data_IF_092270081000
#
_entry.id   IF_092270081000
#
_cell.length_a   1.000
_cell.length_b   1.000
_cell.length_c   1.000
_cell.angle_alpha   90.00
_cell.angle_beta   90.00
_cell.angle_gamma   90.00
#
_symmetry.space_group_name_H-M   'P 1'
#
loop_
_entity.id
_entity.type
_entity.pdbx_description
1 polymer ?
#
# COMPACT_ATOMS: atom_id res chain seq x y z
N UNK A 1 4.14 15.98 40.61
CA UNK A 1 2.85 14.36 40.86
C UNK A 1 1.75 13.99 39.67
N UNK A 2 1.14 15.11 38.80
CA UNK A 2 0.34 15.10 37.71
C UNK A 2 0.66 14.51 36.41
N UNK A 3 2.40 14.77 36.31
CA UNK A 3 2.71 14.05 35.10
C UNK A 3 2.86 12.56 34.63
N UNK A 4 3.76 12.13 35.95
CA UNK A 4 3.52 10.48 36.20
C UNK A 4 2.23 9.97 36.46
N UNK A 5 0.95 10.94 36.89
CA UNK A 5 -0.40 10.07 36.57
C UNK A 5 -0.82 9.95 34.81
N UNK A 6 -0.33 11.25 34.04
CA UNK A 6 -1.09 10.97 32.70
C UNK A 6 -0.01 10.15 31.80
N UNK A 7 1.01 9.92 32.26
CA UNK A 7 2.09 9.26 31.69
C UNK A 7 1.36 7.71 32.23
N UNK A 8 1.17 7.71 32.91
CA UNK A 8 0.17 6.18 33.11
C UNK A 8 -1.09 5.86 32.60
N UNK A 9 -1.70 7.15 32.38
CA UNK A 9 -3.49 6.46 32.21
C UNK A 9 -3.26 5.95 30.43
N UNK A 10 -2.29 5.76 30.02
CA UNK A 10 -2.05 5.35 28.58
C UNK A 10 -2.01 3.30 28.40
N UNK A 11 -1.39 3.00 29.79
CA UNK A 11 -1.22 1.66 30.13
C UNK A 11 -2.25 1.02 30.74
N UNK A 12 -3.17 1.56 31.24
CA UNK A 12 -4.54 0.69 32.01
C UNK A 12 -5.20 -0.06 30.72
N UNK A 13 -5.82 -0.80 30.70
CA UNK A 13 -6.55 -1.76 30.02
C UNK A 13 -8.26 -0.64 29.60
N UNK A 14 -8.27 0.03 31.08
CA UNK A 14 -9.99 0.64 30.77
C UNK A 14 -9.81 2.29 29.82
N UNK A 15 -8.39 2.82 30.02
CA UNK A 15 -8.08 3.62 29.48
C UNK A 15 -7.96 3.72 27.89
N UNK A 16 -7.45 2.52 27.89
CA UNK A 16 -7.24 2.12 26.25
C UNK A 16 -8.60 1.90 25.63
N UNK A 17 -9.34 1.46 26.21
CA UNK A 17 -10.92 0.76 25.74
C UNK A 17 -11.47 2.22 25.81
N UNK A 18 -11.28 2.86 26.77
CA UNK A 18 -12.25 4.40 26.87
C UNK A 18 -11.82 5.40 25.28
N UNK A 19 -10.40 5.34 25.43
CA UNK A 19 -9.81 6.41 24.36
C UNK A 19 -10.38 5.64 22.68
N UNK A 20 -9.95 4.48 22.91
CA UNK A 20 -10.38 4.23 21.40
C UNK A 20 -12.19 4.26 20.99
N UNK A 21 -12.68 4.02 21.76
CA UNK A 21 -14.20 4.24 21.50
C UNK A 21 -14.80 5.61 21.88
N UNK A 22 -14.01 6.44 22.57
CA UNK A 22 -14.58 8.00 22.74
C UNK A 22 -13.57 9.17 22.38
N UNK A 23 -12.81 9.10 22.45
CA UNK A 23 -11.64 10.32 22.43
C UNK A 23 -10.99 9.92 21.26
N UNK A 24 -10.69 8.67 20.59
CA UNK A 24 -10.33 8.60 18.97
C UNK A 24 -11.17 8.92 18.14
N UNK A 25 -12.57 8.41 18.02
CA UNK A 25 -13.78 9.37 17.06
C UNK A 25 -14.22 10.65 17.43
N UNK A 26 -14.12 11.23 18.55
CA UNK A 26 -14.50 12.42 18.88
C UNK A 26 -12.98 13.53 18.46
N UNK A 27 -11.41 13.19 18.56
CA UNK A 27 -10.49 13.89 18.12
C UNK A 27 -11.24 13.87 16.83
N UNK A 28 -11.16 12.65 15.93
CA UNK A 28 -11.63 12.43 14.64
C UNK A 28 -12.32 13.59 13.63
N UNK A 29 -13.51 13.82 14.95
CA UNK A 29 -14.59 14.72 14.68
C UNK A 29 -13.86 16.15 14.57
N UNK A 30 -13.57 16.31 15.85
CA UNK A 30 -12.65 17.82 15.98
C UNK A 30 -11.95 18.25 15.05
N UNK A 31 -11.49 17.53 14.85
CA UNK A 31 -9.94 17.69 14.32
C UNK A 31 -9.55 16.62 12.53
N UNK A 32 -10.64 16.72 11.76
CA UNK A 32 -10.61 15.70 10.56
C UNK A 32 -8.85 15.36 10.15
N UNK A 33 -8.45 14.80 10.09
CA UNK A 33 -7.29 14.37 9.24
C UNK A 33 -7.79 13.65 7.45
N UNK A 34 -6.83 14.59 6.48
CA UNK A 34 -7.13 13.79 5.12
C UNK A 34 -6.40 12.30 4.98
N UNK A 35 -6.88 11.83 4.46
CA UNK A 35 -6.55 10.87 4.14
C UNK A 35 -4.60 10.93 2.92
N UNK A 36 -3.59 10.33 3.33
CA UNK A 36 -2.23 10.24 2.86
C UNK A 36 -2.56 9.61 1.55
N UNK A 37 -2.35 9.87 0.10
CA UNK A 37 -2.56 8.96 -1.02
C UNK A 37 -1.49 7.77 -1.33
N UNK A 38 -2.19 6.92 -1.56
CA UNK A 38 -1.29 5.50 -1.86
C UNK A 38 -0.17 5.67 -2.86
N UNK A 39 0.77 5.02 -2.99
CA UNK A 39 1.76 5.05 -4.58
C UNK A 39 2.51 4.86 -3.85
N UNK A 40 3.97 5.01 -4.46
CA UNK A 40 5.77 5.23 -3.91
C UNK A 40 5.33 6.39 -4.48
N UNK A 41 6.34 6.74 -3.25
CA UNK A 41 7.24 8.10 -3.23
C UNK A 41 8.02 8.22 -4.02
N UNK A 42 8.03 10.02 -5.05
CA UNK A 42 9.32 9.90 -5.98
C UNK A 42 10.08 10.07 -4.94
N UNK A 43 11.82 9.66 -5.12
CA UNK A 43 12.91 9.19 -4.47
C UNK A 43 13.36 9.70 -5.53
N UNK A 44 14.67 10.40 -4.98
CA UNK A 44 15.78 11.07 -5.53
C UNK A 44 16.91 10.21 -5.79
N UNK A 45 17.20 8.99 -5.49
CA UNK A 45 18.33 8.26 -5.14
C UNK A 45 17.73 6.90 -5.82
N UNK A 46 19.59 6.75 -7.25
CA UNK A 46 19.52 6.18 -7.96
C UNK A 46 18.93 4.56 -7.69
N UNK A 47 19.24 4.00 -6.45
CA UNK A 47 18.55 3.11 -6.32
C UNK A 47 17.10 2.65 -5.63
N UNK A 48 16.95 3.58 -5.28
CA UNK A 48 15.17 3.26 -4.56
C UNK A 48 14.35 3.39 -5.59
N UNK A 49 14.77 3.91 -7.10
CA UNK A 49 13.81 3.53 -8.03
C UNK A 49 13.87 2.61 -8.91
N UNK A 50 14.82 1.88 -8.72
CA UNK A 50 15.16 0.54 -8.55
C UNK A 50 14.09 -1.08 -8.43
N UNK A 51 13.62 -0.99 -7.26
CA UNK A 51 13.24 -1.61 -6.56
C UNK A 51 11.64 -0.63 -5.49
N UNK A 52 10.94 -0.17 -6.45
CA UNK A 52 9.77 0.55 -6.14
C UNK A 52 8.88 -1.08 -5.26
N UNK A 53 7.97 -0.66 -4.61
CA UNK A 53 6.79 -1.46 -4.14
C UNK A 53 5.17 -1.57 -4.59
N UNK A 54 4.42 -2.14 -4.89
CA UNK A 54 3.24 -2.08 -5.12
C UNK A 54 2.62 -2.74 -3.77
N UNK A 55 1.50 -2.40 -3.04
CA UNK A 55 0.72 -3.20 -1.72
C UNK A 55 -0.58 -3.06 -1.92
N UNK A 56 -1.13 -3.35 -2.69
CA UNK A 56 -2.62 -3.53 -3.06
C UNK A 56 -4.00 -4.08 -2.30
N UNK A 57 -4.51 -3.49 -2.31
CA UNK A 57 -5.63 -3.75 -0.85
C UNK A 57 -7.01 -3.72 -1.44
N UNK A 58 -7.68 -4.92 -1.87
CA UNK A 58 -8.38 -4.85 -3.11
C UNK A 58 -9.85 -5.87 -2.26
N UNK A 59 -10.93 -5.32 -1.61
CA UNK A 59 -11.97 -5.26 -1.19
C UNK A 59 -12.94 -6.29 -1.97
N UNK A 60 -13.00 -7.61 -1.39
CA UNK A 60 -14.13 -8.56 -2.37
C UNK A 60 -15.63 -7.96 -2.23
N UNK A 61 -15.97 -8.35 -3.07
CA UNK A 61 -17.87 -7.78 -3.45
C UNK A 61 -18.43 -8.95 -2.46
N UNK A 62 -17.68 -10.00 -2.34
CA UNK A 62 -18.45 -11.33 -1.19
C UNK A 62 -17.93 -11.39 -0.50
N UNK A 63 -18.23 -10.79 0.44
CA UNK A 63 -17.52 -10.72 2.08
C UNK A 63 -17.55 -11.77 2.63
N UNK A 64 -17.09 -12.94 2.04
CA UNK A 64 -17.52 -14.09 2.96
C UNK A 64 -16.51 -15.15 2.66
N UNK A 65 -16.69 -16.34 3.16
CA UNK A 65 -15.41 -17.50 3.13
C UNK A 65 -15.57 -18.11 1.69
N UNK A 66 -16.58 -17.98 0.75
CA UNK A 66 -17.41 -18.42 -0.54
C UNK A 66 -16.77 -17.19 -1.62
N UNK A 67 -16.66 -15.92 -1.22
CA UNK A 67 -16.39 -15.12 -2.26
C UNK A 67 -14.43 -15.63 -1.85
N UNK A 68 -13.87 -15.71 -0.80
CA UNK A 68 -12.46 -15.93 -1.15
C UNK A 68 -12.50 -17.26 -1.56
N UNK A 69 -13.21 -18.04 -1.66
CA UNK A 69 -12.74 -18.98 -2.15
C UNK A 69 -12.67 -18.88 -3.74
N UNK A 70 -13.58 -18.19 -4.41
CA UNK A 70 -14.13 -17.81 -5.54
C UNK A 70 -12.86 -17.04 -6.23
N UNK A 71 -12.09 -16.07 -5.25
CA UNK A 71 -10.53 -14.94 -5.61
C UNK A 71 -9.82 -16.42 -5.94
N UNK A 72 -9.78 -17.54 -4.84
CA UNK A 72 -8.62 -18.46 -4.59
C UNK A 72 -8.52 -19.19 -6.25
N UNK A 73 -9.76 -19.46 -6.50
CA UNK A 73 -10.32 -20.18 -8.03
C UNK A 73 -9.71 -19.34 -8.96
N UNK A 74 -10.10 -18.14 -9.07
CA UNK A 74 -9.94 -17.30 -9.93
C UNK A 74 -8.06 -17.02 -10.28
N UNK A 75 -7.59 -16.90 -8.91
CA UNK A 75 -6.30 -16.91 -9.14
C UNK A 75 -5.89 -18.35 -9.83
N UNK A 76 -5.75 -19.60 -9.33
CA UNK A 76 -5.77 -20.73 -9.35
C UNK A 76 -6.08 -21.36 -11.02
N UNK A 77 -7.35 -20.52 -11.93
CA UNK A 77 -7.31 -21.05 -13.26
C UNK A 77 -6.65 -20.08 -14.06
N UNK A 78 -5.68 -19.30 -13.74
CA UNK A 78 -4.86 -17.64 -14.37
C UNK A 78 -3.84 -18.38 -13.88
N UNK A 79 -3.40 -19.34 -13.16
CA UNK A 79 -2.03 -19.44 -12.64
C UNK A 79 -0.70 -19.51 -13.77
N UNK A 80 -1.00 -20.32 -15.17
CA UNK A 80 -0.10 -20.37 -15.75
C UNK A 80 -0.16 -18.62 -16.49
N UNK A 81 -0.58 -17.91 -16.88
CA UNK A 81 -0.95 -16.58 -17.46
C UNK A 81 -0.33 -15.66 -16.25
N UNK A 82 -0.65 -15.78 -15.12
CA UNK A 82 -0.08 -15.32 -14.44
C UNK A 82 1.48 -15.35 -14.63
N UNK A 83 2.22 -16.19 -14.49
CA UNK A 83 3.36 -16.78 -14.43
C UNK A 83 4.45 -16.64 -15.60
N UNK A 84 3.45 -16.22 -16.90
CA UNK A 84 4.04 -16.11 -18.09
C UNK A 84 4.25 -14.56 -18.01
N UNK A 85 2.84 -14.24 -17.46
CA UNK A 85 2.86 -12.32 -17.43
C UNK A 85 4.18 -11.91 -16.84
N UNK A 86 4.25 -12.71 -15.58
CA UNK A 86 5.69 -11.61 -14.03
C UNK A 86 7.17 -12.67 -15.02
N UNK A 87 7.24 -13.78 -16.03
CA UNK A 87 8.53 -13.97 -16.00
C UNK A 87 8.77 -12.88 -17.69
N UNK A 88 7.86 -12.36 -18.64
CA UNK A 88 7.80 -11.75 -19.25
C UNK A 88 7.84 -10.00 -18.80
N UNK A 89 7.21 -9.79 -17.93
CA UNK A 89 7.30 -8.28 -17.89
C UNK A 89 8.68 -7.42 -17.54
N UNK A 90 9.55 -8.89 -17.44
CA UNK A 90 10.89 -8.45 -17.06
C UNK A 90 11.52 -7.43 -15.79
N UNK A 91 10.69 -6.08 -15.44
CA UNK A 91 10.96 -5.61 -14.45
C UNK A 91 10.21 -6.03 -13.03
N UNK A 92 10.19 -7.36 -12.90
CA UNK A 92 9.19 -7.40 -11.45
C UNK A 92 10.11 -8.31 -10.97
N UNK A 93 10.58 -8.20 -10.03
CA UNK A 93 11.43 -9.17 -8.77
C UNK A 93 10.59 -9.98 -8.21
N UNK A 94 9.65 -9.99 -7.89
CA UNK A 94 8.29 -10.53 -7.36
C UNK A 94 7.23 -10.53 -7.52
N UNK A 95 5.91 -11.23 -7.63
CA UNK A 95 4.89 -10.38 -7.26
C UNK A 95 3.65 -11.85 -6.68
N UNK A 96 2.88 -11.50 -5.85
CA UNK A 96 2.09 -12.55 -5.16
C UNK A 96 0.50 -11.73 -4.76
N UNK A 97 -0.28 -13.03 -5.29
CA UNK A 97 -1.69 -12.92 -4.44
C UNK A 97 -1.83 -13.57 -2.92
N UNK A 98 -2.48 -12.51 -2.25
CA UNK A 98 -2.77 -13.09 -0.55
C UNK A 98 -3.88 -12.93 -0.51
N UNK A 99 -5.02 -13.55 -0.01
CA UNK A 99 -6.38 -13.56 1.18
C UNK A 99 -5.93 -13.09 2.25
N UNK A 100 -6.58 -11.83 2.87
CA UNK A 100 -6.45 -11.34 4.30
C UNK A 100 -7.44 -10.88 4.38
N UNK A 101 -8.44 -11.35 5.44
CA UNK A 101 -9.52 -11.20 6.00
C UNK A 101 -10.67 -11.04 4.86
N UNK A 102 -11.67 -10.44 4.39
CA UNK A 102 -12.12 -10.22 2.97
C UNK A 102 -11.84 -9.22 1.88
N UNK A 103 -10.18 -9.28 2.01
CA UNK A 103 -9.82 -8.57 0.84
C UNK A 103 -8.57 -9.80 -0.37
N UNK A 104 -8.92 -9.37 -1.42
CA UNK A 104 -7.44 -9.76 -2.18
C UNK A 104 -6.48 -8.72 -1.90
N UNK A 105 -5.03 -9.21 -1.75
CA UNK A 105 -4.19 -8.66 -2.06
C UNK A 105 -3.14 -8.92 -2.87
N UNK A 106 -2.65 -7.84 -3.65
CA UNK A 106 -1.01 -8.06 -4.75
C UNK A 106 -0.30 -7.44 -4.00
N UNK A 107 0.65 -7.85 -3.73
CA UNK A 107 1.89 -7.48 -2.95
C UNK A 107 3.13 -7.94 -4.34
N UNK A 108 4.16 -6.71 -4.75
CA UNK A 108 4.71 -6.71 -5.38
C UNK A 108 6.12 -5.61 -5.36
N UNK A 109 7.05 -6.17 -5.93
CA UNK A 109 8.45 -5.41 -6.02
C UNK A 109 8.69 -5.49 -7.38
N UNK A 110 8.83 -4.08 -8.15
CA UNK A 110 9.13 -3.92 -9.45
C UNK A 110 10.41 -3.01 -9.63
N UNK A 111 11.08 -2.55 -11.48
CA UNK A 111 11.56 -1.81 -11.09
C UNK A 111 11.06 -0.68 -11.89
N UNK A 112 11.33 0.79 -11.70
CA UNK A 112 11.33 2.10 -12.08
C UNK A 112 9.51 2.90 -11.97
N UNK A 113 8.86 3.52 -12.86
CA UNK A 113 7.93 4.05 -12.63
C UNK A 113 6.81 2.83 -12.63
N UNK A 114 5.47 3.32 -11.67
CA UNK A 114 4.83 3.10 -11.41
C UNK A 114 3.71 2.81 -12.32
N UNK A 115 3.31 4.27 -13.48
CA UNK A 115 2.31 3.47 -14.95
C UNK A 115 2.64 2.82 -15.70
N UNK A 116 4.11 2.72 -16.18
CA UNK A 116 4.96 2.14 -17.07
C UNK A 116 4.51 0.45 -16.58
N UNK A 117 5.08 0.45 -15.36
CA UNK A 117 5.10 -1.14 -14.34
C UNK A 117 3.28 -1.61 -14.85
N UNK A 118 2.34 -1.09 -14.61
CA UNK A 118 0.61 -1.06 -15.04
C UNK A 118 1.00 -1.58 -15.96
N UNK A 119 0.97 -0.41 -16.94
CA UNK A 119 0.86 -0.53 -18.45
C UNK A 119 1.93 -2.10 -18.92
N UNK A 120 2.90 -2.49 -18.64
CA UNK A 120 2.91 -3.69 -19.25
C UNK A 120 2.80 -4.63 -18.67
N UNK A 121 2.23 -4.39 -17.19
CA UNK A 121 2.00 -5.53 -16.80
C UNK A 121 0.34 -5.77 -17.73
N UNK A 122 -0.71 -5.05 -17.89
CA UNK A 122 -2.02 -5.05 -18.08
C UNK A 122 -1.78 -5.72 -19.66
N UNK A 123 -0.70 -5.24 -20.48
CA UNK A 123 -0.45 -5.61 -22.09
C UNK A 123 -0.08 -7.17 -21.47
N UNK A 124 0.32 -7.65 -20.57
CA UNK A 124 1.07 -8.96 -21.34
C UNK A 124 -0.11 -10.11 -19.71
N UNK A 125 -1.09 -9.66 -19.25
CA UNK A 125 -1.55 -10.43 -18.71
C UNK A 125 -3.21 -9.33 -17.79
N UNK A 126 -3.37 -8.73 -18.87
CA UNK A 126 -4.91 -8.22 -18.76
C UNK A 126 -6.11 -8.90 -18.56
N UNK A 127 -6.46 -9.70 -19.07
CA UNK A 127 -7.50 -11.31 -18.86
C UNK A 127 -7.33 -11.98 -17.77
N UNK A 128 -6.01 -11.86 -16.83
CA UNK A 128 -6.06 -12.50 -15.60
C UNK A 128 -6.65 -11.08 -14.67
N UNK A 129 -5.91 -9.88 -14.70
CA UNK A 129 -6.64 -8.97 -14.15
C UNK A 129 -8.06 -8.80 -14.36
N UNK A 130 -8.55 -8.59 -14.91
CA UNK A 130 -10.13 -8.44 -15.16
C UNK A 130 -10.65 -9.53 -14.34
N UNK A 131 -10.85 -11.02 -14.52
CA UNK A 131 -10.81 -12.31 -13.56
C UNK A 131 -10.55 -11.55 -12.21
N UNK A 132 -9.78 -11.33 -11.58
CA UNK A 132 -9.22 -11.17 -10.45
C UNK A 132 -10.29 -9.54 -9.86
N UNK A 133 -10.03 -8.78 -10.35
CA UNK A 133 -11.10 -7.38 -10.36
C UNK A 133 -12.52 -7.46 -10.73
N UNK A 134 -12.86 -8.52 -11.57
CA UNK A 134 -14.56 -8.56 -10.84
C UNK A 134 -15.06 -9.32 -10.09
N UNK A 135 -13.96 -9.62 -9.51
CA UNK A 135 -14.37 -10.22 -7.86
C UNK A 135 -14.20 -8.87 -6.64
N UNK A 136 -13.74 -7.53 -7.11
CA UNK A 136 -13.15 -6.64 -6.62
C UNK A 136 -14.39 -5.85 -6.51
N UNK A 137 -14.90 -4.81 -5.48
CA UNK A 137 -15.34 -3.76 -5.15
C UNK A 137 -15.17 -2.85 -5.82
N UNK A 138 -16.10 -2.13 -6.71
CA UNK A 138 -15.73 -1.01 -7.98
C UNK A 138 -15.24 -1.77 -9.28
N UNK A 139 -14.42 -2.77 -9.44
CA UNK A 139 -14.16 -3.38 -10.01
C UNK A 139 -14.69 -3.17 -11.74
N UNK A 140 -16.31 -3.33 -11.48
CA UNK A 140 -16.71 -3.04 -13.28
C UNK A 140 -16.27 -1.61 -14.16
N UNK A 141 -15.38 -0.97 -12.77
CA UNK A 141 -15.43 0.28 -13.96
C UNK A 141 -14.26 0.11 -14.13
N UNK A 142 -13.29 -0.71 -14.05
CA UNK A 142 -12.38 -0.27 -14.83
C UNK A 142 -11.94 -1.90 -15.84
N UNK A 143 -12.81 -2.70 -15.99
CA UNK A 143 -13.24 -3.96 -16.63
C UNK A 143 -13.92 -3.28 -18.33
N UNK A 144 -13.03 -3.89 -18.92
CA UNK A 144 -11.81 -4.47 -19.35
C UNK A 144 -10.51 -4.01 -19.11
N UNK A 145 -9.26 -4.18 -18.29
CA UNK A 145 -8.40 -3.00 -18.09
C UNK A 145 -7.30 -2.77 -18.86
N UNK A 146 -7.70 -3.65 -20.43
CA UNK A 146 -6.46 -3.43 -21.45
C UNK A 146 -7.57 -1.73 -22.21
N UNK A 147 -8.30 -1.71 -22.28
CA UNK A 147 -9.06 -0.39 -22.74
C UNK A 147 -9.39 0.71 -22.05
N UNK A 148 -9.21 0.53 -20.58
CA UNK A 148 -9.46 1.55 -19.72
C UNK A 148 -8.24 1.40 -18.85
N UNK A 149 -6.95 1.84 -19.69
CA UNK A 149 -5.94 1.90 -18.95
C UNK A 149 -5.43 2.57 -17.97
N UNK A 150 -5.54 3.82 -18.58
CA UNK A 150 -5.85 4.89 -17.50
C UNK A 150 -6.09 4.87 -16.13
N UNK A 151 -7.84 4.71 -16.02
CA UNK A 151 -8.73 4.63 -15.00
C UNK A 151 -8.11 3.19 -14.59
N UNK A 152 -7.69 2.37 -14.69
CA UNK A 152 -7.33 0.83 -14.08
C UNK A 152 -6.18 1.68 -13.40
N UNK A 153 -5.15 2.14 -14.24
CA UNK A 153 -3.79 2.54 -13.46
C UNK A 153 -3.86 3.94 -11.94
N UNK A 154 -5.34 4.55 -11.95
CA UNK A 154 -5.50 5.40 -11.06
C UNK A 154 -6.76 4.19 -10.31
N UNK A 155 -7.36 3.33 -10.40
CA UNK A 155 -7.93 2.51 -9.44
C UNK A 155 -6.55 1.93 -8.65
N UNK A 156 -5.72 1.19 -9.63
CA UNK A 156 -4.73 0.84 -8.58
C UNK A 156 -3.92 1.63 -7.61
N UNK A 157 -3.51 2.62 -8.04
CA UNK A 157 -3.39 4.24 -7.33
C UNK A 157 -3.38 4.54 -5.74
N UNK A 158 -5.11 4.17 -6.01
CA UNK A 158 -6.32 4.14 -4.72
C UNK A 158 -5.98 3.37 -3.82
N UNK A 159 -5.73 1.78 -4.54
CA UNK A 159 -5.91 0.47 -3.43
C UNK A 159 -4.79 0.15 -3.62
N UNK A 160 -3.65 0.86 -3.47
CA UNK A 160 -1.91 0.81 -2.81
C UNK A 160 -2.21 1.45 -2.07
N UNK A 161 -1.54 0.97 -1.08
CA UNK A 161 -1.44 1.60 0.48
C UNK A 161 -0.40 2.48 0.34
N UNK A 162 -0.42 3.34 1.34
CA UNK A 162 0.63 4.39 1.62
C UNK A 162 1.33 3.81 1.99
N UNK A 163 2.68 4.35 1.43
CA UNK A 163 4.47 3.76 1.94
C UNK A 163 4.89 5.00 2.56
N UNK A 164 5.39 4.87 3.86
CA UNK A 164 5.50 5.48 4.90
C UNK A 164 7.44 5.74 4.25
N UNK A 165 7.35 6.86 4.24
CA UNK A 165 9.22 7.07 3.60
C UNK A 165 9.90 6.40 4.55
N UNK A 166 11.64 6.48 4.74
CA UNK A 166 12.36 5.49 5.55
C UNK A 166 12.33 5.74 6.88
N UNK A 167 12.02 7.55 7.20
CA UNK A 167 11.90 8.01 8.58
C UNK A 167 10.74 7.79 8.95
N UNK A 168 9.82 6.73 9.78
CA UNK A 168 8.74 6.94 10.16
C UNK A 168 8.19 8.41 10.88
N UNK A 169 8.62 9.38 11.18
CA UNK A 169 8.18 10.76 11.14
C UNK A 169 7.90 11.64 9.95
N UNK A 170 8.49 10.81 9.01
CA UNK A 170 8.00 11.90 7.49
C UNK A 170 6.41 11.97 7.38
N UNK A 171 6.20 10.62 8.20
CA UNK A 171 4.30 10.76 8.04
C UNK A 171 4.05 12.05 8.13
N UNK A 172 4.10 13.17 9.34
CA UNK A 172 3.80 13.79 9.77
C UNK A 172 4.26 15.47 9.39
N UNK A 173 5.01 15.30 8.57
CA UNK A 173 5.83 15.76 7.25
C UNK A 173 5.36 15.86 6.23
N UNK A 174 4.77 14.87 5.62
CA UNK A 174 3.96 14.49 4.76
C UNK A 174 2.27 14.93 5.13
N UNK A 175 2.12 14.86 6.37
CA UNK A 175 0.53 15.60 6.38
C UNK A 175 0.65 17.24 6.41
N UNK A 176 1.69 17.75 6.91
CA UNK A 176 1.86 19.94 6.86
C UNK A 176 1.94 19.30 5.40
N UNK A 177 2.86 18.94 4.59
CA UNK A 177 2.36 19.44 3.17
C UNK A 177 1.27 19.58 2.52
N UNK A 178 0.54 18.13 2.93
CA UNK A 178 -0.54 17.87 2.37
C UNK A 178 -1.82 19.02 2.78
N UNK A 179 -2.02 19.79 4.21
CA UNK A 179 -2.39 20.66 4.66
C UNK A 179 -1.76 22.02 4.53
N UNK A 180 -1.27 22.33 3.83
CA UNK A 180 -0.06 23.37 3.46
C UNK A 180 0.75 24.14 4.46
N UNK A 181 1.09 23.73 5.47
CA UNK A 181 1.39 23.60 7.03
C UNK A 181 3.26 24.01 6.53
N UNK A 182 3.65 25.09 6.65
CA UNK A 182 5.14 25.23 6.79
C UNK A 182 5.71 25.34 8.11
N UNK A 183 5.01 25.30 9.15
CA UNK A 183 5.85 25.34 10.20
C UNK A 183 6.85 23.75 10.76
N UNK A 184 7.79 24.11 10.63
CA UNK A 184 8.64 22.78 11.31
C UNK A 184 8.08 22.45 12.72
N UNK A 185 7.32 21.84 13.25
CA UNK A 185 6.58 21.65 14.60
C UNK A 185 7.55 21.20 15.38
N UNK A 186 8.17 22.15 16.08
CA UNK A 186 9.52 21.31 16.95
C UNK A 186 8.54 20.59 18.29
N UNK A 187 9.94 19.54 18.46
CA UNK A 187 9.11 18.42 19.55
C UNK A 187 7.99 17.40 19.30
N UNK A 188 7.12 17.58 18.04
CA UNK A 188 6.42 16.96 17.73
C UNK A 188 6.09 15.62 17.16
N UNK A 189 7.17 15.55 16.81
CA UNK A 189 8.22 13.81 16.00
C UNK A 189 8.29 12.74 16.70
N UNK A 190 8.27 12.91 18.27
CA UNK A 190 8.93 11.97 19.16
C UNK A 190 7.50 11.19 19.14
N UNK A 191 7.97 9.71 18.12
CA UNK A 191 6.72 8.88 17.95
C UNK A 191 6.52 8.16 19.49
N UNK A 192 7.72 8.19 20.56
CA UNK A 192 7.28 7.51 21.65
C UNK A 192 6.23 7.98 22.94
N UNK A 193 5.95 9.03 21.90
CA UNK A 193 4.96 9.67 22.89
C UNK A 193 3.63 9.69 22.40
N UNK A 194 3.38 8.60 21.21
CA UNK A 194 2.59 8.41 20.31
C UNK A 194 1.06 9.44 20.33
N UNK A 195 1.59 10.64 19.47
CA UNK A 195 1.22 11.93 19.08
C UNK A 195 -0.12 11.90 18.64
N UNK A 196 -0.91 12.71 18.87
CA UNK A 196 -2.23 12.50 18.65
C UNK A 196 -2.57 12.80 16.98
N UNK A 197 -1.80 13.41 15.82
CA UNK A 197 -1.30 13.61 14.79
C UNK A 197 -1.43 12.12 14.20
N UNK A 198 -0.23 11.49 14.30
CA UNK A 198 0.12 9.88 14.12
C UNK A 198 -1.10 9.26 14.55
N UNK A 199 -2.15 9.10 15.61
CA UNK A 199 -3.36 8.17 15.84
C UNK A 199 -4.10 8.52 14.53
N UNK A 200 -4.55 9.56 14.49
CA UNK A 200 -5.58 10.13 14.12
C UNK A 200 -4.94 10.19 12.52
N UNK A 201 -3.75 10.22 12.13
CA UNK A 201 -3.34 9.78 10.64
C UNK A 201 -3.43 8.27 10.31
N UNK A 202 -3.19 7.68 11.41
CA UNK A 202 -2.64 6.23 10.94
C UNK A 202 -4.87 4.93 11.15
N UNK A 203 -5.45 6.32 11.36
CA UNK A 203 -7.25 6.17 11.46
C UNK A 203 -7.31 6.22 10.16
N UNK A 204 -6.84 7.47 9.82
CA UNK A 204 -7.48 7.81 8.34
C UNK A 204 -6.76 7.05 7.41
N UNK A 205 -5.56 6.75 7.02
CA UNK A 205 -4.75 5.71 6.47
C UNK A 205 -4.69 4.25 7.31
N UNK A 206 -6.11 3.21 7.59
CA UNK A 206 -5.82 1.99 8.12
C UNK A 206 -4.41 1.41 8.00
N UNK A 207 -4.67 1.24 6.37
CA UNK A 207 -3.39 0.59 5.68
C UNK A 207 -2.32 0.92 5.48
N UNK A 208 -0.86 0.76 5.62
CA UNK A 208 0.10 1.22 5.64
C UNK A 208 1.37 0.47 5.71
N UNK A 209 2.46 0.70 4.72
CA UNK A 209 3.48 0.26 4.67
C UNK A 209 4.30 1.26 5.74
N UNK A 210 5.20 0.62 6.47
CA UNK A 210 6.33 0.98 7.03
C UNK A 210 7.66 1.16 6.80
N UNK A 211 7.95 2.40 6.43
CA UNK A 211 9.64 2.19 5.54
C UNK A 211 9.09 2.02 4.01
N UNK A 212 10.17 2.58 3.29
CA UNK A 212 9.93 2.20 1.82
C UNK A 212 10.52 0.97 1.31
N UNK A 213 10.12 0.07 1.97
CA UNK A 213 10.59 -1.68 1.64
C UNK A 213 12.23 -2.04 2.27
N UNK A 214 12.13 -2.79 3.41
CA UNK A 214 13.20 -3.07 3.97
C UNK A 214 13.82 -3.92 2.71
N UNK A 215 15.08 -3.79 2.00
CA UNK A 215 15.31 -4.40 0.70
C UNK A 215 16.52 -5.10 1.09
N UNK A 216 16.03 -6.48 0.63
CA UNK A 216 17.96 -7.03 0.95
C UNK A 216 18.87 -6.82 -0.12
N UNK A 217 19.33 -6.18 -1.17
CA UNK A 217 19.67 -6.04 -2.38
C UNK A 217 19.19 -4.73 -3.36
N UNK A 218 18.93 -3.14 -2.49
CA UNK A 218 18.81 -2.25 -3.22
C UNK A 218 20.10 -2.23 -4.60
N UNK A 219 19.17 -1.71 -5.93
CA UNK A 219 20.28 -0.97 -6.33
C UNK A 219 20.21 -2.23 -7.84
N UNK A 220 19.75 -3.13 -8.18
CA UNK A 220 19.58 -4.03 -8.97
C UNK A 220 18.74 -4.60 -9.39
N UNK A 221 18.22 -4.28 -11.10
CA UNK A 221 17.43 -4.21 -11.35
C UNK A 221 16.62 -5.65 -11.42
N UNK A 222 15.80 -6.19 -11.79
CA UNK A 222 15.46 -7.95 -12.30
C UNK A 222 16.00 -7.70 -13.46
N UNK A 223 16.21 -7.29 -14.43
CA UNK A 223 16.44 -7.33 -15.66
C UNK A 223 18.46 -8.20 -15.51
N UNK A 224 18.84 -6.65 -14.64
CA UNK A 224 20.36 -7.35 -14.66
C UNK A 224 20.90 -8.55 -13.68
N UNK A 225 19.93 -8.79 -13.02
CA UNK A 225 20.30 -9.90 -11.63
C UNK A 225 19.41 -11.20 -12.95
N UNK A 226 18.55 -11.63 -14.00
CA UNK A 226 18.86 -12.05 -14.83
C UNK A 226 19.75 -12.85 -15.69
N UNK A 227 20.15 -11.36 -16.42
CA UNK A 227 21.40 -11.19 -17.27
C UNK A 227 22.71 -11.44 -16.13
N UNK A 228 23.00 -11.62 -15.13
CA UNK A 228 24.36 -12.13 -14.53
C UNK A 228 24.10 -13.50 -14.27
N UNK A 229 22.99 -14.05 -13.79
CA UNK A 229 22.73 -15.50 -13.45
C UNK A 229 22.20 -16.13 -14.89
N UNK A 230 22.44 -15.77 -16.18
CA UNK A 230 22.25 -15.95 -17.38
C UNK A 230 21.06 -17.24 -17.17
N UNK A 231 19.92 -16.54 -16.98
CA UNK A 231 18.06 -17.06 -16.68
C UNK A 231 17.61 -16.68 -17.88
N UNK A 232 17.85 -15.82 -19.22
CA UNK A 232 17.26 -15.44 -20.21
C UNK A 232 16.36 -15.06 -19.77
N UNK A 233 15.13 -14.86 -21.04
CA UNK A 233 14.10 -14.19 -21.07
C UNK A 233 12.62 -14.96 -21.20
#
# INVERSE_FOLDING_TARGET
MLDRFVDWLPTTLFFKRAASWILVPYWAHKTPVKPLPGGPHPSFEHGDNVQCMMNLIMPLKVKSPIGRAEAALAIAQNKDAIYAGLNNVGTVHFARFVIVGDNICMFSVYDGDFTNYIRDFIATIGSVFNAVVALVEDGEDVTPCEKNVDAFIQWIHERDLYQVPDTATDFLRDQEALNGDTAMSGNHDDLTLLPRKLVLQLRANPNVSLGNGYRAYPGFSAAQVRERLELGW
#
